data_IF_194665901214
#
_entry.id   IF_194665901214
#
_cell.length_a   1.000
_cell.length_b   1.000
_cell.length_c   1.000
_cell.angle_alpha   90.00
_cell.angle_beta   90.00
_cell.angle_gamma   90.00
#
_symmetry.space_group_name_H-M   'P 1'
#
loop_
_entity.id
_entity.type
_entity.pdbx_description
1 polymer ?
#
# COMPACT_ATOMS: atom_id res chain seq x y z
N UNK A 1 -8.59 -60.10 -32.77
CA UNK A 1 -7.72 -58.75 -32.95
C UNK A 1 -8.44 -57.98 -31.61
N UNK A 2 -7.59 -58.07 -30.57
CA UNK A 2 -8.24 -57.41 -29.40
C UNK A 2 -7.88 -55.89 -29.15
N UNK A 3 -8.72 -54.70 -28.80
CA UNK A 3 -8.43 -53.32 -29.29
C UNK A 3 -7.95 -53.15 -27.47
N UNK A 4 -6.80 -53.21 -26.75
CA UNK A 4 -7.26 -52.54 -25.32
C UNK A 4 -6.89 -51.46 -25.07
N UNK A 5 -8.15 -50.72 -24.41
CA UNK A 5 -8.39 -49.19 -24.49
C UNK A 5 -7.61 -49.55 -22.95
N UNK A 6 -6.49 -48.22 -23.15
CA UNK A 6 -6.09 -47.78 -22.18
C UNK A 6 -6.61 -46.38 -21.42
N UNK A 7 -7.36 -46.77 -20.71
CA UNK A 7 -8.11 -45.18 -19.61
C UNK A 7 -6.35 -45.12 -18.69
N UNK A 8 -6.44 -44.29 -19.29
CA UNK A 8 -5.20 -42.66 -18.79
C UNK A 8 -6.15 -42.20 -17.45
N UNK A 9 -6.44 -42.86 -16.28
CA UNK A 9 -7.31 -41.90 -15.49
C UNK A 9 -5.93 -40.60 -15.21
N UNK A 10 -6.40 -39.38 -15.39
CA UNK A 10 -5.64 -38.10 -15.31
C UNK A 10 -5.90 -38.15 -13.38
N UNK A 11 -5.03 -38.62 -13.15
CA UNK A 11 -5.32 -37.99 -11.23
C UNK A 11 -4.73 -36.52 -11.56
N UNK A 12 -5.81 -36.19 -10.93
CA UNK A 12 -5.82 -35.04 -10.88
C UNK A 12 -4.80 -34.10 -10.02
N UNK A 13 -3.22 -33.60 -10.03
CA UNK A 13 -2.74 -33.48 -8.80
C UNK A 13 -3.28 -32.85 -7.68
N UNK A 14 -2.87 -33.05 -6.59
CA UNK A 14 -3.20 -32.47 -5.48
C UNK A 14 -2.56 -30.84 -5.06
N UNK A 15 -1.54 -30.84 -6.01
CA UNK A 15 -1.12 -29.47 -6.05
C UNK A 15 -1.44 -28.52 -7.24
N UNK A 16 -2.68 -28.49 -7.88
CA UNK A 16 -3.30 -27.86 -8.68
C UNK A 16 -4.14 -27.65 -7.97
N UNK A 17 -5.01 -28.24 -7.24
CA UNK A 17 -6.17 -27.57 -6.12
C UNK A 17 -5.81 -26.19 -5.37
N UNK A 18 -4.51 -26.45 -4.92
CA UNK A 18 -3.53 -25.56 -4.08
C UNK A 18 -3.34 -23.93 -4.79
N UNK A 19 -2.76 -24.22 -5.74
CA UNK A 19 -2.12 -23.10 -6.46
C UNK A 19 -3.41 -22.14 -6.79
N UNK A 20 -4.77 -22.81 -7.54
CA UNK A 20 -5.74 -22.25 -7.64
C UNK A 20 -6.35 -21.49 -6.48
N UNK A 21 -6.32 -22.09 -5.31
CA UNK A 21 -6.64 -21.30 -3.88
C UNK A 21 -5.73 -20.32 -3.64
N UNK A 22 -4.96 -19.96 -3.75
CA UNK A 22 -3.71 -19.11 -3.60
C UNK A 22 -4.07 -17.60 -4.59
N UNK A 23 -4.76 -18.25 -6.04
CA UNK A 23 -4.34 -17.53 -6.81
C UNK A 23 -5.66 -16.80 -6.73
N UNK A 24 -6.66 -17.34 -6.01
CA UNK A 24 -8.62 -16.82 -5.54
C UNK A 24 -8.26 -16.01 -4.55
N UNK A 25 -7.53 -16.31 -3.55
CA UNK A 25 -6.90 -15.31 -2.19
C UNK A 25 -6.59 -14.22 -2.59
N UNK A 26 -5.39 -14.03 -3.64
CA UNK A 26 -5.05 -12.99 -4.09
C UNK A 26 -5.69 -12.32 -5.10
N UNK A 27 -6.77 -12.65 -5.84
CA UNK A 27 -7.54 -12.13 -6.63
C UNK A 27 -8.30 -11.42 -5.61
N UNK A 28 -8.74 -11.98 -4.31
CA UNK A 28 -9.65 -10.76 -3.14
C UNK A 28 -8.51 -9.76 -2.89
N UNK A 29 -7.69 -10.58 -2.86
CA UNK A 29 -6.76 -9.59 -1.92
C UNK A 29 -6.77 -8.15 -2.41
N UNK A 30 -6.32 -8.12 -3.83
CA UNK A 30 -5.93 -7.20 -4.73
C UNK A 30 -7.45 -6.24 -4.90
N UNK A 31 -8.88 -6.98 -4.60
CA UNK A 31 -9.59 -6.28 -5.51
C UNK A 31 -10.53 -5.57 -4.02
N UNK A 32 -9.53 -6.06 -2.73
CA UNK A 32 -10.00 -5.49 -1.41
C UNK A 32 -11.01 -6.00 -0.48
N UNK A 33 -10.99 -7.40 -1.27
CA UNK A 33 -12.55 -8.16 -0.59
C UNK A 33 -11.21 -9.18 0.71
N UNK A 34 -10.98 -8.54 1.42
CA UNK A 34 -10.18 -8.85 2.48
C UNK A 34 -10.76 -10.21 3.32
N UNK A 35 -12.05 -10.00 3.56
CA UNK A 35 -12.44 -10.97 4.40
C UNK A 35 -12.84 -12.45 3.15
N UNK A 36 -13.10 -12.15 2.56
CA UNK A 36 -12.99 -13.85 1.27
C UNK A 36 -11.55 -13.99 1.13
N UNK A 37 -10.60 -13.57 0.85
CA UNK A 37 -9.34 -13.19 1.41
C UNK A 37 -8.86 -14.30 2.10
N UNK A 38 -9.40 -13.60 3.46
CA UNK A 38 -9.06 -14.75 4.52
C UNK A 38 -9.74 -16.32 4.30
N UNK A 39 -11.41 -16.15 4.35
CA UNK A 39 -11.79 -16.99 3.98
C UNK A 39 -10.87 -18.43 2.83
N UNK A 40 -10.70 -18.15 1.56
CA UNK A 40 -10.24 -19.15 0.81
C UNK A 40 -8.67 -19.31 1.64
N UNK A 41 -7.54 -18.60 2.14
CA UNK A 41 -6.29 -18.85 2.69
C UNK A 41 -6.52 -20.08 3.95
N UNK A 42 -7.37 -19.52 4.96
CA UNK A 42 -7.53 -20.31 5.84
C UNK A 42 -7.93 -21.82 5.12
N UNK A 43 -9.13 -21.86 4.26
CA UNK A 43 -9.64 -22.96 3.33
C UNK A 43 -8.12 -24.06 2.70
N UNK A 44 -7.16 -22.70 2.03
CA UNK A 44 -5.93 -23.60 2.22
C UNK A 44 -4.73 -24.26 3.02
N UNK A 45 -5.27 -23.33 3.83
CA UNK A 45 -4.19 -24.18 5.28
C UNK A 45 -4.50 -25.25 5.63
N UNK A 46 -5.94 -25.50 5.74
CA UNK A 46 -6.72 -26.69 6.03
C UNK A 46 -6.38 -27.92 5.41
N UNK A 47 -6.03 -27.14 3.82
CA UNK A 47 -5.74 -29.01 3.21
C UNK A 47 -4.40 -28.71 3.35
N UNK A 48 -3.61 -27.76 3.66
CA UNK A 48 -2.05 -28.06 3.82
C UNK A 48 -1.56 -27.07 5.07
N UNK A 49 -1.50 -27.61 5.99
CA UNK A 49 -0.98 -26.76 6.72
C UNK A 49 0.32 -26.87 7.71
N UNK A 50 1.36 -27.63 6.53
CA UNK A 50 2.50 -27.46 6.68
C UNK A 50 2.94 -26.48 5.59
N UNK A 51 2.52 -25.78 5.32
CA UNK A 51 2.84 -25.07 4.04
C UNK A 51 3.53 -23.49 4.57
N UNK A 52 4.30 -23.13 5.03
CA UNK A 52 4.77 -21.43 5.46
C UNK A 52 4.10 -20.55 5.03
N UNK A 53 4.04 -20.60 3.44
CA UNK A 53 4.02 -19.53 2.42
C UNK A 53 2.40 -18.88 3.06
N UNK A 54 1.81 -20.31 3.05
CA UNK A 54 -0.16 -19.84 3.59
C UNK A 54 -0.60 -19.28 4.43
N UNK A 55 0.23 -19.42 5.48
CA UNK A 55 0.56 -18.20 6.74
C UNK A 55 1.01 -16.92 6.91
N UNK A 56 1.73 -16.46 5.95
CA UNK A 56 2.49 -15.54 5.17
C UNK A 56 1.20 -14.75 4.59
N UNK A 57 0.68 -15.64 3.91
CA UNK A 57 -0.60 -14.96 2.83
C UNK A 57 -1.70 -14.59 3.95
N UNK A 58 -1.93 -15.21 4.60
CA UNK A 58 -2.95 -14.94 5.90
C UNK A 58 -2.79 -13.94 6.72
N UNK A 59 -1.30 -13.97 7.10
CA UNK A 59 -0.87 -13.13 7.96
C UNK A 59 -0.78 -11.50 6.99
N UNK A 60 -0.39 -11.38 5.88
CA UNK A 60 -0.92 -10.45 4.95
C UNK A 60 -1.52 -9.82 5.00
N UNK A 61 -2.77 -10.50 4.84
CA UNK A 61 -4.21 -10.45 4.23
C UNK A 61 -5.11 -9.22 5.90
N UNK A 62 -4.69 -10.48 6.83
CA UNK A 62 -5.17 -9.44 8.74
C UNK A 62 -4.34 -8.23 8.26
N UNK A 63 -3.28 -8.00 8.03
CA UNK A 63 -2.25 -6.74 8.60
C UNK A 63 -3.08 -5.90 7.17
N UNK A 64 -2.99 -6.08 6.12
CA UNK A 64 -3.56 -5.22 4.95
C UNK A 64 -5.12 -4.76 5.33
N UNK A 65 -5.50 -5.94 5.56
CA UNK A 65 -7.40 -5.71 5.86
C UNK A 65 -7.13 -4.14 7.10
N UNK A 66 -6.30 -4.78 8.24
CA UNK A 66 -6.29 -3.68 9.05
C UNK A 66 -5.93 -1.85 8.53
N UNK A 67 -4.78 -2.39 7.89
CA UNK A 67 -4.71 -0.89 6.96
C UNK A 67 -5.86 -0.18 6.70
N UNK A 68 -6.56 -1.29 5.58
CA UNK A 68 -7.75 -0.70 4.70
C UNK A 68 -8.55 -0.62 5.47
N UNK A 69 -8.98 -0.69 6.76
CA UNK A 69 -10.24 -0.34 7.33
C UNK A 69 -9.65 0.69 8.34
N UNK A 70 -8.60 1.61 8.62
CA UNK A 70 -7.78 2.66 8.95
C UNK A 70 -7.15 3.50 8.21
N UNK A 71 -7.72 3.36 7.03
CA UNK A 71 -7.23 4.28 5.47
C UNK A 71 -6.12 4.62 5.53
N UNK A 72 -5.40 3.30 6.21
CA UNK A 72 -4.12 4.01 6.13
C UNK A 72 -3.60 3.24 4.62
N UNK A 73 -4.08 2.47 4.04
CA UNK A 73 -3.41 2.26 2.39
C UNK A 73 -3.49 3.24 1.67
N UNK A 74 -4.68 4.16 1.62
CA UNK A 74 -4.58 5.22 0.46
C UNK A 74 -3.53 6.24 1.03
N UNK A 75 -3.40 6.43 2.21
CA UNK A 75 -2.15 7.38 2.50
C UNK A 75 -1.17 7.16 2.27
N UNK A 76 -0.21 5.47 2.49
CA UNK A 76 0.97 5.57 2.05
C UNK A 76 1.33 5.52 0.61
N UNK A 77 0.12 5.67 -0.08
CA UNK A 77 0.85 5.77 -1.65
C UNK A 77 1.08 7.47 -1.88
N UNK A 78 0.71 8.31 -1.06
CA UNK A 78 0.56 9.63 -1.36
C UNK A 78 1.39 10.51 -1.09
N UNK A 79 2.09 10.43 0.18
CA UNK A 79 2.89 11.10 1.02
C UNK A 79 4.51 11.35 0.44
N UNK A 80 4.81 12.50 -0.53
CA UNK A 80 6.62 12.69 -0.62
C UNK A 80 6.73 13.31 0.67
N UNK A 81 6.03 13.53 1.35
CA UNK A 81 6.74 13.77 3.12
C UNK A 81 7.44 12.79 3.74
N UNK A 82 8.33 13.72 5.08
CA UNK A 82 8.51 12.08 5.82
C UNK A 82 7.52 12.28 6.81
N UNK A 83 5.82 12.26 6.63
CA UNK A 83 5.36 11.97 7.19
C UNK A 83 4.82 10.48 8.03
N UNK A 84 5.81 9.57 6.83
CA UNK A 84 5.29 8.02 7.37
C UNK A 84 5.40 7.89 8.94
N UNK A 85 6.61 8.62 9.37
CA UNK A 85 7.13 8.54 10.87
C UNK A 85 6.16 9.00 11.82
N UNK A 86 5.06 10.35 11.46
CA UNK A 86 4.40 11.14 12.09
C UNK A 86 2.55 10.41 11.90
N UNK A 87 2.75 9.54 11.28
CA UNK A 87 1.35 8.69 11.26
C UNK A 87 0.61 8.30 12.81
N UNK A 88 -0.60 8.44 12.88
CA UNK A 88 -1.07 7.34 13.71
C UNK A 88 -0.80 5.84 13.86
N UNK A 89 -0.99 5.50 14.97
CA UNK A 89 -0.27 4.39 15.05
C UNK A 89 -1.48 3.43 14.93
N UNK A 90 -1.71 2.20 13.83
CA UNK A 90 -2.51 1.64 14.06
C UNK A 90 -3.25 0.65 15.41
N UNK A 91 -4.31 0.34 15.75
CA UNK A 91 -5.05 0.08 16.92
C UNK A 91 -5.64 -1.25 16.44
N UNK A 92 -5.35 -2.24 15.87
CA UNK A 92 -5.97 -3.71 16.07
C UNK A 92 -6.28 -3.94 17.42
N UNK A 93 -7.76 -4.69 17.37
CA UNK A 93 -7.84 -5.22 18.47
C UNK A 93 -7.52 -6.45 18.73
N UNK A 94 -6.80 -6.29 20.10
CA UNK A 94 -5.67 -8.04 20.72
C UNK A 94 -5.73 -9.19 20.30
N UNK A 95 -7.24 -9.67 20.20
CA UNK A 95 -7.54 -10.84 19.04
C UNK A 95 -6.78 -11.01 17.56
N UNK A 96 -6.90 -9.67 17.03
CA UNK A 96 -6.61 -9.11 15.61
C UNK A 96 -5.27 -9.07 15.78
N UNK A 97 -4.49 -8.69 15.92
CA UNK A 97 -3.30 -8.47 16.98
C UNK A 97 -2.51 -9.81 17.20
N UNK A 98 -3.15 -10.75 18.02
CA UNK A 98 -2.66 -11.91 18.29
C UNK A 98 -3.07 -12.64 17.21
N UNK A 99 -3.74 -12.97 16.58
CA UNK A 99 -4.42 -13.65 15.07
C UNK A 99 -2.50 -13.24 14.00
N UNK A 100 -2.56 -12.07 14.05
CA UNK A 100 -1.29 -11.64 13.01
C UNK A 100 0.10 -12.35 13.41
N UNK A 101 0.32 -11.89 14.58
CA UNK A 101 1.57 -12.90 15.46
C UNK A 101 1.45 -14.10 15.64
N UNK A 102 0.30 -14.81 15.69
CA UNK A 102 0.95 -16.14 15.50
C UNK A 102 0.61 -16.85 14.30
N UNK A 103 0.15 -16.01 13.14
CA UNK A 103 -0.04 -17.03 11.89
C UNK A 103 2.01 -16.09 11.59
N UNK A 104 2.48 -15.18 11.78
CA UNK A 104 3.28 -15.07 11.59
C UNK A 104 4.13 -16.22 11.92
N UNK A 105 4.26 -16.93 13.14
CA UNK A 105 5.13 -17.23 14.11
C UNK A 105 4.86 -18.46 13.59
N UNK A 106 3.85 -19.57 13.20
CA UNK A 106 3.93 -20.26 12.71
C UNK A 106 4.05 -20.72 11.36
N UNK A 107 4.31 -19.57 10.48
CA UNK A 107 5.24 -19.28 8.94
C UNK A 107 6.86 -19.73 9.61
N UNK A 108 7.32 -18.60 10.51
CA UNK A 108 8.61 -19.15 10.83
C UNK A 108 8.72 -19.95 11.50
N UNK A 109 7.89 -20.69 11.93
CA UNK A 109 8.56 -21.95 12.37
C UNK A 109 8.49 -23.39 11.44
N UNK A 110 7.23 -23.12 10.70
CA UNK A 110 7.69 -24.60 9.49
C UNK A 110 8.47 -24.12 8.66
N UNK A 111 8.96 -22.77 8.47
CA UNK A 111 10.32 -22.43 7.77
C UNK A 111 11.78 -23.22 8.13
N UNK A 112 11.99 -22.45 9.80
CA UNK A 112 13.05 -22.95 10.07
C UNK A 112 12.89 -24.78 10.28
N UNK A 113 11.64 -25.28 10.93
CA UNK A 113 11.39 -26.65 10.56
C UNK A 113 12.40 -27.12 9.08
N UNK A 114 12.37 -26.74 8.10
CA UNK A 114 12.52 -27.05 6.67
C UNK A 114 14.08 -26.80 6.36
N UNK A 115 14.65 -25.50 6.71
CA UNK A 115 16.00 -25.14 7.24
C UNK A 115 16.88 -25.67 8.18
N UNK A 116 16.16 -26.75 8.64
CA UNK A 116 17.32 -27.45 9.90
C UNK A 116 17.58 -28.74 9.29
N UNK A 117 16.18 -29.34 8.57
CA UNK A 117 16.58 -30.18 7.25
C UNK A 117 17.45 -30.15 6.11
N UNK A 118 17.55 -29.21 5.27
CA UNK A 118 18.12 -28.68 4.55
C UNK A 118 18.08 -27.28 4.88
N UNK A 119 19.40 -26.62 4.83
CA UNK A 119 20.31 -25.38 4.61
C UNK A 119 20.26 -24.78 3.63
N UNK A 120 20.17 -25.51 2.58
CA UNK A 120 19.66 -24.79 0.96
C UNK A 120 18.10 -25.06 0.55
N UNK A 121 17.25 -25.01 1.19
CA UNK A 121 16.13 -24.41 0.97
C UNK A 121 15.58 -23.05 0.85
N UNK A 122 15.31 -23.05 -0.86
CA UNK A 122 15.10 -22.01 -0.89
C UNK A 122 13.74 -21.34 -1.04
N UNK A 123 13.13 -22.27 -0.37
CA UNK A 123 11.66 -21.88 -0.47
C UNK A 123 10.98 -21.61 0.78
N UNK A 124 12.29 -22.15 1.27
CA UNK A 124 11.95 -22.11 3.17
C UNK A 124 12.63 -20.94 3.28
N UNK A 125 13.82 -20.54 3.05
CA UNK A 125 14.07 -19.24 3.09
C UNK A 125 13.00 -18.21 2.31
N UNK A 126 12.84 -18.20 1.31
CA UNK A 126 11.92 -17.05 0.63
C UNK A 126 10.90 -17.00 1.79
N UNK A 127 9.96 -18.07 2.26
CA UNK A 127 9.24 -17.84 3.45
C UNK A 127 9.02 -17.43 4.45
N UNK A 128 10.79 -17.96 4.95
CA UNK A 128 10.57 -17.23 6.12
C UNK A 128 11.17 -15.49 6.25
N UNK A 129 12.19 -14.89 4.53
CA UNK A 129 12.01 -13.68 4.40
C UNK A 129 11.04 -12.93 4.39
N UNK A 130 9.57 -13.73 3.81
CA UNK A 130 8.41 -12.91 4.04
C UNK A 130 8.12 -12.65 5.55
N UNK A 131 8.03 -13.81 5.83
CA UNK A 131 7.72 -13.81 7.85
C UNK A 131 7.99 -12.57 8.44
N UNK A 132 9.99 -12.56 8.59
CA UNK A 132 10.13 -10.98 8.84
C UNK A 132 9.94 -10.04 8.43
N UNK A 133 9.72 -9.76 6.67
CA UNK A 133 9.18 -8.88 6.24
C UNK A 133 7.79 -8.01 7.07
N UNK A 134 6.82 -9.12 6.99
CA UNK A 134 5.67 -9.16 7.40
C UNK A 134 5.37 -8.85 9.03
N UNK A 135 6.24 -9.27 9.53
CA UNK A 135 6.68 -8.74 10.91
C UNK A 135 7.38 -7.17 11.31
N UNK A 136 8.27 -7.16 10.14
CA UNK A 136 8.75 -5.73 10.53
C UNK A 136 8.02 -4.50 10.02
N UNK A 137 6.52 -4.84 8.55
CA UNK A 137 5.51 -4.06 8.73
C UNK A 137 4.95 -4.04 10.12
N UNK A 138 4.71 -5.17 10.44
CA UNK A 138 3.72 -4.86 11.71
C UNK A 138 3.92 -4.14 12.70
N UNK A 139 5.54 -4.20 12.99
CA UNK A 139 6.62 -3.55 14.13
C UNK A 139 6.70 -1.78 13.57
N UNK A 140 6.52 -1.16 12.35
CA UNK A 140 6.60 -0.30 11.76
C UNK A 140 4.96 0.29 11.77
N UNK A 141 3.80 0.13 11.05
CA UNK A 141 2.78 0.53 10.95
C UNK A 141 2.04 0.38 12.39
N UNK A 142 1.79 -0.64 13.59
CA UNK A 142 1.15 -0.51 14.74
C UNK A 142 2.03 -0.41 15.67
N UNK A 143 3.11 -1.15 16.13
CA UNK A 143 3.72 -0.51 16.96
C UNK A 143 5.08 0.55 17.25
N UNK A 144 5.18 1.36 15.85
CA UNK A 144 5.81 2.25 16.01
C UNK A 144 7.68 1.92 16.14
N UNK A 145 7.71 0.68 16.83
CA UNK A 145 8.95 0.14 16.62
C UNK A 145 10.12 0.00 15.73
N UNK A 146 10.54 1.11 15.25
CA UNK A 146 11.57 1.05 14.53
C UNK A 146 12.59 0.40 14.41
N UNK A 147 13.27 0.02 16.09
CA UNK A 147 14.05 -0.84 15.88
C UNK A 147 14.30 -2.01 15.76
N UNK A 148 13.17 -2.70 16.28
CA UNK A 148 12.61 -4.28 15.73
C UNK A 148 12.52 -4.49 14.57
N UNK A 149 11.76 -3.40 13.48
CA UNK A 149 11.30 -3.41 12.53
C UNK A 149 12.62 -3.46 11.79
N UNK A 150 13.88 -2.42 11.80
CA UNK A 150 14.65 -2.74 10.93
C UNK A 150 15.32 -3.95 11.16
N UNK A 151 15.58 -4.76 12.47
CA UNK A 151 15.91 -5.60 12.82
C UNK A 151 15.86 -6.98 11.95
N UNK A 152 14.01 -7.07 11.47
CA UNK A 152 13.73 -8.23 11.02
C UNK A 152 13.69 -7.92 9.57
N UNK A 153 13.61 -6.21 8.98
CA UNK A 153 13.77 -5.85 7.71
C UNK A 153 15.35 -6.35 7.13
N UNK A 154 15.89 -6.35 8.19
CA UNK A 154 17.62 -6.83 7.74
C UNK A 154 17.85 -8.21 7.96
N UNK A 155 17.07 -9.05 8.38
CA UNK A 155 17.04 -10.47 8.68
C UNK A 155 16.31 -11.39 7.04
N UNK A 156 15.09 -10.22 6.64
CA UNK A 156 14.79 -10.50 5.38
C UNK A 156 15.55 -10.53 4.43
N UNK A 157 16.14 -9.20 4.16
CA UNK A 157 17.19 -9.00 2.76
C UNK A 157 18.18 -10.05 3.26
N UNK A 158 18.82 -10.59 4.39
CA UNK A 158 19.62 -11.84 4.38
C UNK A 158 19.55 -12.70 3.95
N UNK A 159 17.63 -13.06 4.20
CA UNK A 159 17.30 -14.73 3.57
C UNK A 159 17.43 -14.85 1.77
N UNK A 160 16.95 -13.31 1.33
CA UNK A 160 16.35 -13.14 0.01
C UNK A 160 17.89 -12.77 -0.52
N UNK A 161 19.49 -12.39 -0.14
CA UNK A 161 20.01 -12.03 -0.73
C UNK A 161 20.44 -14.09 -1.04
N UNK A 162 20.44 -14.52 -0.03
CA UNK A 162 21.39 -15.85 0.10
C UNK A 162 20.35 -16.73 -1.08
N UNK A 163 18.97 -16.57 -1.24
CA UNK A 163 18.18 -17.10 -2.32
C UNK A 163 19.03 -16.56 -3.52
N UNK A 164 19.32 -15.20 -3.79
CA UNK A 164 19.70 -15.04 -5.01
C UNK A 164 20.85 -15.27 -5.62
N UNK A 165 21.96 -15.79 -4.24
CA UNK A 165 23.42 -16.09 -4.63
C UNK A 165 22.96 -17.85 -5.22
N UNK A 166 22.02 -18.49 -4.04
CA UNK A 166 21.95 -20.02 -4.49
C UNK A 166 21.10 -20.29 -5.76
N UNK A 167 20.06 -19.40 -6.33
CA UNK A 167 19.10 -19.36 -7.75
C UNK A 167 19.52 -18.07 -8.13
N UNK A 168 20.40 -17.30 -9.12
CA UNK A 168 20.73 -16.52 -9.58
C UNK A 168 19.50 -15.66 -10.54
N UNK A 169 18.44 -16.65 -11.03
CA UNK A 169 17.33 -16.56 -12.58
C UNK A 169 16.47 -16.68 -11.14
N UNK A 170 16.15 -16.42 -9.90
CA UNK A 170 15.05 -16.22 -9.25
C UNK A 170 14.89 -14.27 -8.70
N UNK A 171 14.07 -13.75 -9.61
CA UNK A 171 13.96 -12.60 -9.86
C UNK A 171 13.05 -12.44 -9.01
N UNK A 172 12.26 -13.05 -8.51
CA UNK A 172 11.34 -12.41 -7.23
C UNK A 172 12.20 -12.61 -5.95
N UNK A 173 13.21 -13.03 -5.73
CA UNK A 173 13.69 -12.76 -4.47
C UNK A 173 14.52 -11.71 -4.22
N UNK A 174 14.50 -10.88 -5.47
CA UNK A 174 15.29 -9.70 -5.59
C UNK A 174 14.34 -8.04 -5.05
N UNK A 175 12.76 -8.30 -5.05
CA UNK A 175 11.77 -7.76 -4.75
C UNK A 175 12.32 -6.93 -3.25
N UNK A 176 12.78 -7.64 -2.08
CA UNK A 176 13.17 -6.80 -1.01
C UNK A 176 14.53 -6.23 -1.07
N UNK A 177 15.39 -6.83 -1.76
CA UNK A 177 16.65 -6.13 -2.37
C UNK A 177 16.49 -4.54 -2.46
N UNK A 178 15.69 -4.40 -3.79
CA UNK A 178 15.35 -3.28 -4.37
C UNK A 178 14.35 -2.36 -3.85
N UNK A 179 13.53 -2.97 -2.36
CA UNK A 179 12.57 -2.25 -1.68
C UNK A 179 13.64 -1.35 -0.64
N UNK A 180 14.53 -2.39 0.23
CA UNK A 180 15.45 -1.85 0.94
C UNK A 180 16.53 -0.91 0.32
N UNK A 181 17.34 -1.12 -1.05
CA UNK A 181 17.94 0.10 -1.90
C UNK A 181 17.52 1.19 -1.71
N UNK A 182 16.34 1.21 -2.10
CA UNK A 182 15.18 2.23 -2.48
C UNK A 182 15.34 3.27 -1.37
N UNK A 183 14.60 2.71 -0.03
CA UNK A 183 13.92 3.21 0.91
C UNK A 183 15.88 3.62 1.85
N UNK A 184 16.78 3.02 1.25
CA UNK A 184 17.75 3.35 2.52
C UNK A 184 18.42 4.46 2.06
N UNK A 185 18.64 4.48 0.40
CA UNK A 185 18.68 5.39 -0.35
C UNK A 185 18.40 6.79 -0.62
N UNK A 186 16.95 6.28 -0.54
CA UNK A 186 15.95 7.47 0.00
C UNK A 186 15.93 8.38 1.23
N UNK A 187 16.70 8.13 2.47
CA UNK A 187 17.25 8.21 3.51
C UNK A 187 17.73 10.18 3.32
N UNK A 188 17.43 10.83 4.39
CA UNK A 188 18.35 12.20 4.56
C UNK A 188 19.68 12.01 4.76
N UNK A 189 20.42 12.64 4.08
CA UNK A 189 22.41 12.16 4.08
C UNK A 189 22.67 12.13 5.82
N UNK A 190 21.96 12.71 6.72
CA UNK A 190 22.91 12.76 7.76
C UNK A 190 21.90 11.14 8.54
N UNK A 191 21.47 10.53 7.83
CA UNK A 191 20.67 9.17 8.44
C UNK A 191 21.76 7.95 7.68
N UNK A 192 21.27 8.75 6.34
CA UNK A 192 22.46 8.06 5.66
C UNK A 192 24.07 7.52 5.32
N UNK A 193 24.89 8.80 6.67
CA UNK A 193 25.84 8.45 7.23
C UNK A 193 26.02 7.44 8.32
N UNK A 194 24.86 7.94 9.39
CA UNK A 194 24.43 7.03 10.24
C UNK A 194 24.25 5.46 9.81
N UNK A 195 23.79 5.28 8.65
CA UNK A 195 23.52 3.64 8.50
C UNK A 195 24.96 3.58 7.70
N UNK A 196 25.63 4.27 6.87
CA UNK A 196 27.04 3.70 6.68
C UNK A 196 28.33 3.23 7.79
N UNK A 197 27.88 3.71 8.90
CA UNK A 197 29.07 3.49 9.87
C UNK A 197 28.55 1.88 10.84
N UNK A 198 27.26 1.36 10.22
CA UNK A 198 26.77 0.29 10.95
C UNK A 198 26.42 -0.38 9.36
N UNK A 199 27.31 -0.55 8.18
CA UNK A 199 27.02 -1.06 7.17
C UNK A 199 25.94 -1.37 6.39
N UNK A 200 25.05 -0.43 6.42
CA UNK A 200 23.41 -0.12 6.07
C UNK A 200 23.83 0.64 4.58
N UNK A 201 23.71 0.35 3.80
CA UNK A 201 23.94 0.76 2.59
C UNK A 201 22.55 0.59 1.50
N UNK A 202 22.51 2.10 1.01
CA UNK A 202 21.26 1.65 -0.34
C UNK A 202 21.12 2.76 -0.98
N UNK A 203 21.24 1.97 -2.67
CA UNK A 203 21.01 3.01 -3.89
C UNK A 203 19.42 3.27 -4.49
N UNK A 204 19.05 4.07 -4.33
CA UNK A 204 17.60 4.89 -4.62
C UNK A 204 17.19 3.90 -6.53
N UNK A 205 18.34 4.57 -7.27
CA UNK A 205 18.08 4.27 -8.15
C UNK A 205 18.43 2.76 -8.85
N UNK A 206 19.09 2.03 -8.11
CA UNK A 206 19.32 1.08 -8.17
C UNK A 206 18.10 -0.22 -7.64
N UNK A 207 17.83 0.67 -6.38
CA UNK A 207 16.76 -0.22 -5.92
C UNK A 207 15.44 -0.02 -7.05
N UNK A 208 15.36 1.38 -7.47
CA UNK A 208 13.98 1.41 -8.87
C UNK A 208 13.96 0.43 -9.89
N UNK A 209 15.60 0.41 -10.70
CA UNK A 209 15.54 -0.59 -11.62
C UNK A 209 15.19 -2.04 -10.89
N UNK A 210 15.93 -2.53 -9.66
CA UNK A 210 15.70 -3.91 -9.23
C UNK A 210 14.40 -4.15 -9.41
N UNK A 211 13.53 -3.34 -9.35
CA UNK A 211 11.80 -3.40 -8.88
C UNK A 211 11.14 -3.44 -10.03
N UNK A 212 11.93 -2.62 -11.31
CA UNK A 212 10.95 -3.03 -12.74
C UNK A 212 11.59 -4.28 -13.31
N UNK A 213 12.54 -4.77 -12.50
CA UNK A 213 13.13 -5.65 -13.27
C UNK A 213 12.13 -7.13 -12.41
N UNK A 214 11.91 -6.86 -11.77
CA UNK A 214 10.85 -7.80 -10.53
C UNK A 214 9.48 -7.38 -11.48
N UNK A 215 8.74 -6.80 -11.27
CA UNK A 215 7.33 -5.93 -11.87
C UNK A 215 7.80 -6.17 -13.77
N UNK A 216 8.21 -6.68 -14.79
CA UNK A 216 8.37 -7.25 -15.71
C UNK A 216 8.95 -8.66 -15.60
N UNK A 217 9.59 -9.01 -15.23
CA UNK A 217 10.02 -10.73 -15.26
C UNK A 217 9.80 -11.75 -14.08
N UNK A 218 9.11 -11.21 -12.91
CA UNK A 218 9.03 -11.76 -11.60
C UNK A 218 8.01 -12.82 -11.82
N UNK A 219 7.31 -13.57 -10.89
CA UNK A 219 6.34 -14.54 -11.46
C UNK A 219 5.20 -13.89 -9.91
N UNK A 220 5.97 -14.56 -8.83
CA UNK A 220 5.15 -14.89 -7.78
C UNK A 220 4.60 -12.84 -7.08
N UNK A 221 6.13 -12.43 -7.33
CA UNK A 221 5.93 -11.25 -6.80
C UNK A 221 6.02 -9.57 -7.49
N UNK A 222 5.63 -10.25 -8.84
CA UNK A 222 5.13 -8.97 -10.29
C UNK A 222 4.11 -8.07 -9.36
N UNK A 223 3.04 -8.88 -8.94
CA UNK A 223 1.93 -7.60 -8.88
C UNK A 223 1.82 -7.04 -7.33
N UNK A 224 2.95 -7.62 -6.58
CA UNK A 224 3.57 -6.61 -6.06
C UNK A 224 4.32 -5.18 -6.49
N UNK A 225 5.64 -5.93 -6.95
CA UNK A 225 6.40 -4.91 -7.19
C UNK A 225 6.10 -4.19 -8.68
N UNK A 226 4.62 -4.06 -9.07
CA UNK A 226 3.41 -3.15 -10.17
C UNK A 226 3.17 -1.75 -8.99
N UNK A 227 2.82 -2.82 -7.84
CA UNK A 227 1.65 -1.57 -6.82
C UNK A 227 3.11 -0.47 -6.16
N UNK A 228 4.44 -1.43 -6.13
CA UNK A 228 5.39 -0.74 -5.30
C UNK A 228 5.62 0.24 -6.35
N UNK A 229 5.81 -0.06 -7.48
CA UNK A 229 6.22 0.94 -8.75
C UNK A 229 5.64 2.47 -8.86
N UNK A 230 4.10 1.78 -8.85
CA UNK A 230 3.53 3.24 -8.54
C UNK A 230 3.79 4.15 -7.73
N UNK A 231 4.17 3.44 -6.43
CA UNK A 231 4.28 4.05 -5.16
C UNK A 231 5.53 5.23 -5.65
N UNK A 232 6.55 4.24 -5.82
CA UNK A 232 7.97 4.74 -6.51
C UNK A 232 8.26 5.90 -7.58
N UNK A 233 7.25 5.65 -8.83
CA UNK A 233 7.19 6.54 -9.37
C UNK A 233 6.50 7.71 -9.23
N UNK A 234 5.21 7.63 -8.33
CA UNK A 234 5.06 9.25 -7.61
C UNK A 234 5.74 9.88 -6.78
N UNK A 235 6.41 9.07 -5.79
CA UNK A 235 7.20 9.85 -5.12
C UNK A 235 8.40 10.34 -5.64
N UNK A 236 8.84 10.27 -6.78
CA UNK A 236 9.92 10.58 -7.85
C UNK A 236 9.36 11.48 -8.83
N UNK A 237 8.05 12.06 -8.63
CA UNK A 237 7.37 12.72 -9.28
C UNK A 237 7.15 12.22 -10.77
N UNK A 238 7.06 10.87 -11.00
CA UNK A 238 7.39 10.27 -12.63
C UNK A 238 5.71 9.88 -12.89
N UNK A 239 4.88 10.39 -11.80
CA UNK A 239 3.33 9.68 -11.98
C UNK A 239 2.76 9.26 -13.57
N UNK A 240 3.66 9.78 -14.43
CA UNK A 240 3.27 9.90 -16.03
C UNK A 240 4.00 7.81 -16.37
N UNK A 241 4.65 7.44 -15.60
CA UNK A 241 5.40 5.89 -15.23
C UNK A 241 4.36 4.92 -14.92
N UNK A 242 3.82 5.49 -14.00
CA UNK A 242 2.54 4.56 -13.07
C UNK A 242 1.40 4.26 -14.10
N UNK A 243 1.33 5.29 -15.05
CA UNK A 243 -0.06 5.51 -15.21
C UNK A 243 -0.62 4.10 -16.43
N UNK A 244 0.08 3.70 -16.72
CA UNK A 244 -0.06 2.09 -17.67
C UNK A 244 -0.08 1.40 -16.83
N UNK A 245 0.94 0.90 -15.66
CA UNK A 245 0.93 -0.05 -14.60
C UNK A 245 -0.83 -0.19 -13.56
N UNK A 246 -1.14 1.40 -13.45
CA UNK A 246 -2.63 1.24 -12.87
C UNK A 246 -3.55 1.29 -13.29
N UNK A 247 -3.31 1.29 -14.86
CA UNK A 247 -4.56 1.02 -15.80
C UNK A 247 -4.69 -0.69 -16.17
N UNK A 248 -3.43 -1.22 -15.70
CA UNK A 248 -2.92 -2.95 -16.18
C UNK A 248 -3.58 -3.33 -14.45
N UNK A 249 -3.41 -2.99 -13.56
CA UNK A 249 -4.13 -3.14 -12.22
C UNK A 249 -5.68 -3.15 -12.07
N UNK A 250 -6.03 -1.98 -12.75
CA UNK A 250 -7.50 -1.89 -12.93
C UNK A 250 -7.93 -3.03 -13.70
N UNK A 251 -7.39 -3.41 -14.74
CA UNK A 251 -8.14 -4.41 -15.62
C UNK A 251 -8.22 -5.37 -14.99
N UNK A 252 -7.41 -5.98 -14.07
CA UNK A 252 -7.04 -7.24 -13.69
C UNK A 252 -8.12 -7.00 -12.11
N UNK A 253 -7.99 -6.10 -11.52
CA UNK A 253 -8.53 -6.13 -10.31
C UNK A 253 -9.73 -4.57 -10.32
N UNK A 254 -10.69 -5.61 -11.02
CA UNK A 254 -11.82 -4.17 -11.48
C UNK A 254 -12.69 -3.33 -10.02
N UNK A 255 -12.58 -4.48 -8.63
CA UNK A 255 -13.53 -4.04 -8.04
C UNK A 255 -12.43 -3.03 -6.76
N UNK A 256 -10.79 -2.91 -7.37
CA UNK A 256 -10.38 -2.03 -6.20
C UNK A 256 -10.58 -0.71 -6.76
N UNK A 257 -11.37 0.07 -5.97
CA UNK A 257 -12.13 1.93 -6.09
C UNK A 257 -10.29 2.43 -6.31
N UNK A 258 -9.66 2.10 -5.03
CA UNK A 258 -8.42 2.65 -4.86
C UNK A 258 -7.50 2.79 -5.32
N UNK A 259 -7.16 1.68 -6.95
CA UNK A 259 -6.85 1.55 -8.34
C UNK A 259 -7.06 2.80 -8.70
N UNK A 260 -8.39 3.22 -9.28
CA UNK A 260 -9.12 3.95 -9.98
C UNK A 260 -8.83 5.77 -8.71
N UNK A 261 -9.09 5.76 -8.31
CA UNK A 261 -9.20 6.97 -7.30
C UNK A 261 -7.42 7.29 -7.25
N UNK A 262 -6.55 5.87 -7.19
CA UNK A 262 -5.11 6.51 -7.63
C UNK A 262 -4.92 6.85 -9.13
N UNK A 263 -5.42 6.79 -10.10
CA UNK A 263 -5.56 6.73 -11.10
C UNK A 263 -6.01 8.54 -11.92
N UNK A 264 -6.76 8.78 -11.04
CA UNK A 264 -7.21 10.19 -10.89
C UNK A 264 -5.83 11.42 -10.50
N UNK A 265 -5.12 10.60 -9.13
CA UNK A 265 -4.25 11.53 -8.97
C UNK A 265 -2.76 11.41 -9.39
N UNK A 266 -2.54 10.44 -10.08
CA UNK A 266 -1.42 9.91 -11.23
C UNK A 266 -1.74 11.12 -12.34
N UNK A 267 -2.99 11.14 -12.66
CA UNK A 267 -3.36 12.06 -13.96
C UNK A 267 -2.77 13.28 -13.55
N UNK A 268 -3.72 14.06 -12.80
CA UNK A 268 -3.59 14.99 -12.32
C UNK A 268 -1.73 15.42 -11.91
N UNK A 269 -0.91 14.60 -11.39
CA UNK A 269 -0.16 14.82 -11.42
C UNK A 269 1.36 15.00 -12.36
N UNK A 270 0.75 14.40 -13.90
CA UNK A 270 1.12 13.95 -14.43
C UNK A 270 0.99 15.61 -15.65
N UNK A 271 -0.05 16.34 -15.11
CA UNK A 271 -0.59 17.53 -15.83
C UNK A 271 -1.80 17.48 -16.57
N UNK A 272 -2.07 16.43 -16.46
CA UNK A 272 -3.76 16.38 -17.19
C UNK A 272 -4.98 16.31 -16.20
N UNK A 273 -5.25 17.54 -15.75
CA UNK A 273 -6.27 17.14 -14.48
C UNK A 273 -7.75 16.66 -15.09
N UNK A 274 -7.89 17.32 -16.56
CA UNK A 274 -9.20 16.43 -17.05
C UNK A 274 -9.44 15.11 -17.11
N UNK A 275 -8.42 14.55 -17.08
CA UNK A 275 -8.53 12.95 -17.18
C UNK A 275 -8.15 12.80 -15.42
N UNK A 276 -7.66 13.21 -14.61
CA UNK A 276 -7.38 13.07 -13.52
C UNK A 276 -9.65 13.29 -12.80
N UNK A 277 -10.01 14.32 -13.17
CA UNK A 277 -11.40 14.38 -12.64
C UNK A 277 -12.40 13.75 -13.92
N UNK A 278 -12.25 13.08 -14.63
CA UNK A 278 -12.54 12.00 -15.58
C UNK A 278 -12.66 10.32 -14.69
N UNK A 279 -11.75 10.28 -13.90
CA UNK A 279 -11.25 9.30 -13.57
C UNK A 279 -12.06 9.28 -12.39
N UNK A 280 -12.44 10.07 -11.51
CA UNK A 280 -12.79 10.04 -10.24
C UNK A 280 -14.25 10.09 -10.63
N UNK A 281 -14.90 10.71 -11.69
CA UNK A 281 -16.34 10.77 -11.83
C UNK A 281 -16.64 9.58 -12.28
N UNK A 282 -15.75 8.51 -13.04
CA UNK A 282 -16.15 7.15 -13.22
C UNK A 282 -16.32 6.38 -11.98
N UNK A 283 -15.34 6.56 -11.02
CA UNK A 283 -15.82 6.18 -9.50
C UNK A 283 -16.68 6.22 -9.06
N UNK A 284 -17.25 8.07 -8.96
CA UNK A 284 -18.39 8.67 -8.83
C UNK A 284 -19.67 7.42 -9.45
N UNK A 285 -19.64 7.44 -10.77
CA UNK A 285 -21.01 6.54 -11.18
C UNK A 285 -20.74 5.05 -11.00
N UNK A 286 -19.92 4.67 -10.35
CA UNK A 286 -19.38 2.45 -10.20
C UNK A 286 -20.16 3.07 -8.66
N UNK A 287 -19.68 3.76 -8.10
CA UNK A 287 -20.39 3.89 -6.54
C UNK A 287 -21.95 4.08 -6.98
N UNK A 288 -22.27 4.99 -7.43
CA UNK A 288 -24.08 5.52 -7.75
C UNK A 288 -24.59 4.25 -7.88
N UNK A 289 -24.34 3.23 -9.43
CA UNK A 289 -24.52 1.84 -9.77
C UNK A 289 -24.41 0.71 -9.02
N UNK A 290 -23.79 1.13 -7.36
CA UNK A 290 -23.38 -0.13 -6.43
C UNK A 290 -22.92 -0.90 -7.30
N UNK A 291 -21.93 -0.49 -8.27
CA UNK A 291 -21.10 -1.60 -9.02
C UNK A 291 -20.29 -2.92 -7.41
N UNK A 292 -19.72 -3.80 -7.84
CA UNK A 292 -19.32 -4.40 -6.64
C UNK A 292 -17.81 -4.14 -6.01
N UNK A 293 -17.39 -3.64 -5.14
CA UNK A 293 -16.58 -3.17 -4.23
C UNK A 293 -16.57 -1.49 -3.91
N UNK A 294 -17.76 -0.57 -5.09
CA UNK A 294 -17.93 0.65 -5.27
C UNK A 294 -18.76 1.06 -3.48
N UNK A 295 -19.27 0.32 -3.32
CA UNK A 295 -19.94 1.18 -2.46
C UNK A 295 -19.49 1.43 -0.88
N UNK A 296 -18.09 0.54 -0.58
CA UNK A 296 -16.89 1.07 0.34
C UNK A 296 -16.59 2.56 0.03
N UNK A 297 -16.45 3.21 -0.69
CA UNK A 297 -15.99 4.34 -1.37
C UNK A 297 -16.98 5.57 -0.57
N UNK A 298 -16.40 6.07 0.31
CA UNK A 298 -16.73 7.30 0.90
C UNK A 298 -16.99 8.46 0.15
N UNK A 299 -18.33 9.10 -0.12
CA UNK A 299 -18.48 10.46 -1.17
C UNK A 299 -17.35 11.37 -0.96
N UNK A 300 -17.28 11.56 0.70
CA UNK A 300 -16.63 12.14 1.30
C UNK A 300 -14.52 12.27 0.28
N UNK A 301 -14.45 11.22 0.25
CA UNK A 301 -12.87 10.82 -0.32
C UNK A 301 -12.80 11.27 -2.05
N UNK A 302 -13.96 11.00 -2.31
CA UNK A 302 -14.75 11.30 -4.18
C UNK A 302 -14.23 12.89 -4.00
N UNK A 303 -14.94 13.95 -3.36
CA UNK A 303 -15.21 14.85 -3.29
C UNK A 303 -13.63 15.29 -2.96
N UNK A 304 -12.91 15.29 -1.62
CA UNK A 304 -12.05 15.42 -1.54
C UNK A 304 -10.66 15.42 -2.52
N UNK A 305 -10.89 14.55 -3.68
CA UNK A 305 -9.62 14.18 -4.37
C UNK A 305 -10.19 15.50 -5.64
N UNK A 306 -11.35 15.13 -6.45
CA UNK A 306 -11.90 15.73 -7.15
C UNK A 306 -11.37 17.44 -6.89
N UNK A 307 -11.91 18.26 -5.71
CA UNK A 307 -11.83 19.35 -5.31
C UNK A 307 -9.69 20.10 -4.71
N UNK A 308 -9.36 18.43 -4.88
CA UNK A 308 -7.67 18.52 -4.88
C UNK A 308 -6.89 19.06 -6.31
N UNK A 309 -7.87 18.30 -7.10
CA UNK A 309 -7.28 18.52 -8.52
C UNK A 309 -7.59 19.92 -9.17
N UNK A 310 -8.96 20.00 -8.68
CA UNK A 310 -9.68 21.64 -9.06
C UNK A 310 -8.66 22.70 -8.31
N UNK A 311 -8.19 22.59 -7.12
CA UNK A 311 -7.36 23.65 -6.37
C UNK A 311 -6.25 23.40 -7.06
N UNK A 312 -5.86 22.35 -7.55
CA UNK A 312 -4.08 22.71 -8.32
C UNK A 312 -4.25 22.86 -9.56
N UNK A 313 -5.34 22.98 -10.52
CA UNK A 313 -5.43 23.32 -11.48
C UNK A 313 -6.22 24.72 -11.48
N UNK A 314 -6.35 25.22 -10.34
CA UNK A 314 -6.92 26.77 -10.22
C UNK A 314 -8.09 27.34 -10.62
N UNK A 315 -9.60 26.28 -10.67
CA UNK A 315 -10.73 25.87 -10.30
C UNK A 315 -11.14 26.35 -9.11
N UNK A 316 -11.01 27.04 -8.44
CA UNK A 316 -10.76 27.55 -6.78
C UNK A 316 -12.29 27.43 -6.03
N UNK A 317 -13.50 28.02 -7.17
CA UNK A 317 -14.86 27.91 -6.58
C UNK A 317 -15.10 26.29 -6.67
N UNK A 318 -14.91 25.56 -7.68
CA UNK A 318 -15.34 24.20 -7.48
C UNK A 318 -14.97 23.44 -6.40
N UNK A 319 -13.25 23.57 -6.33
CA UNK A 319 -12.24 23.28 -5.32
C UNK A 319 -13.26 23.37 -3.63
N UNK A 320 -13.28 24.99 -3.75
CA UNK A 320 -14.29 25.51 -2.50
C UNK A 320 -15.49 24.71 -2.45
N UNK A 321 -16.11 24.44 -2.91
CA UNK A 321 -17.59 23.37 -2.85
C UNK A 321 -17.58 22.17 -2.54
N UNK A 322 -16.36 21.15 -3.36
CA UNK A 322 -16.08 19.94 -2.80
C UNK A 322 -15.54 19.79 -1.44
N UNK A 323 -14.28 20.63 -1.03
CA UNK A 323 -14.15 20.82 0.13
C UNK A 323 -15.42 21.13 1.45
N UNK A 324 -16.46 21.91 0.87
CA UNK A 324 -17.61 22.21 1.65
C UNK A 324 -18.11 20.66 1.92
N UNK A 325 -18.45 19.82 0.93
CA UNK A 325 -19.23 18.38 0.67
C UNK A 325 -18.35 17.83 2.29
N UNK A 326 -17.21 17.89 1.63
CA UNK A 326 -16.48 16.93 2.58
C UNK A 326 -16.53 17.12 4.06
N UNK A 327 -16.35 18.68 4.17
CA UNK A 327 -16.61 18.91 5.85
C UNK A 327 -17.93 19.27 6.52
N UNK A 328 -19.10 18.93 5.70
CA UNK A 328 -20.13 19.19 5.69
C UNK A 328 -20.94 17.44 6.60
N UNK A 329 -20.12 16.32 5.73
CA UNK A 329 -20.39 15.20 6.16
C UNK A 329 -20.68 14.91 7.86
N UNK A 330 -21.74 14.35 8.13
CA UNK A 330 -21.82 13.74 9.91
C UNK A 330 -21.21 12.30 9.67
N UNK A 331 -20.70 11.91 9.05
CA UNK A 331 -19.82 10.58 8.91
C UNK A 331 -18.45 10.82 9.65
N UNK A 332 -18.28 9.97 10.90
CA UNK A 332 -16.53 10.18 11.33
C UNK A 332 -15.64 9.84 9.96
N UNK A 333 -14.84 10.98 8.98
CA UNK A 333 -14.10 10.64 8.39
C UNK A 333 -12.69 10.49 8.72
N UNK A 334 -12.12 9.74 8.44
CA UNK A 334 -10.39 9.83 8.68
C UNK A 334 -10.13 11.25 8.82
N UNK A 335 -8.83 11.13 9.89
CA UNK A 335 -8.52 12.30 10.58
C UNK A 335 -7.56 12.95 9.43
N UNK A 336 -7.18 12.94 8.36
CA UNK A 336 -6.22 12.94 7.17
C UNK A 336 -7.56 13.38 6.29
N UNK A 337 -8.32 12.67 6.08
CA UNK A 337 -9.37 13.83 4.88
C UNK A 337 -10.03 14.95 5.09
N UNK A 338 -10.49 15.21 6.26
CA UNK A 338 -10.88 15.95 7.15
C UNK A 338 -10.48 17.63 7.43
N UNK A 339 -9.11 16.92 8.38
CA UNK A 339 -8.22 18.29 8.64
C UNK A 339 -7.17 18.49 7.43
N UNK A 340 -6.71 17.85 5.98
CA UNK A 340 -6.79 18.38 5.11
C UNK A 340 -7.85 19.24 3.97
N UNK A 341 -9.09 18.96 3.89
CA UNK A 341 -10.07 20.19 3.60
C UNK A 341 -10.15 20.95 4.57
N UNK A 342 -10.16 21.20 5.17
CA UNK A 342 -10.02 22.68 6.43
C UNK A 342 -9.51 23.37 5.79
N UNK A 343 -7.68 22.65 6.05
CA UNK A 343 -6.38 23.39 5.62
C UNK A 343 -6.56 23.91 3.97
N UNK A 344 -7.17 23.00 2.80
CA UNK A 344 -7.33 23.21 1.72
C UNK A 344 -8.38 24.83 1.63
N UNK A 345 -9.90 24.56 2.19
CA UNK A 345 -10.68 25.82 2.43
C UNK A 345 -9.49 27.16 2.86
N UNK A 346 -9.18 26.76 3.56
CA UNK A 346 -8.55 28.04 4.74
C UNK A 346 -7.07 28.92 3.05
N UNK A 347 -6.81 27.92 2.53
CA UNK A 347 -5.73 27.78 1.35
C UNK A 347 -6.31 28.82 0.51
N UNK A 348 -7.65 28.50 -0.15
CA UNK A 348 -8.63 28.92 -0.79
C UNK A 348 -9.46 29.98 -0.81
N UNK A 349 -9.88 30.04 0.67
CA UNK A 349 -10.07 31.49 1.16
C UNK A 349 -8.85 33.00 1.26
N UNK A 350 -7.65 32.31 1.34
CA UNK A 350 -6.87 32.94 1.28
C UNK A 350 -6.53 33.49 0.05
N UNK A 351 -6.54 32.56 -0.88
CA UNK A 351 -6.03 32.88 -2.28
C UNK A 351 -7.07 34.35 -2.90
N UNK A 352 -8.37 33.65 -2.76
CA UNK A 352 -9.77 34.86 -2.54
C UNK A 352 -9.62 35.76 -2.12
N UNK A 353 -8.70 36.52 -1.16
CA UNK A 353 -8.82 37.76 -0.11
C UNK A 353 -9.63 37.64 0.86
N UNK A 354 -10.40 36.21 1.25
CA UNK A 354 -11.21 36.36 2.20
C UNK A 354 -10.44 35.98 3.76
N UNK A 355 -9.58 36.82 4.09
CA UNK A 355 -8.88 36.13 5.29
C UNK A 355 -9.59 36.18 6.65
N UNK A 356 -10.61 36.73 7.09
CA UNK A 356 -11.35 35.81 8.01
C UNK A 356 -11.89 34.65 8.01
N UNK A 357 -12.76 33.98 6.84
CA UNK A 357 -12.71 32.80 6.61
C UNK A 357 -11.57 31.75 6.59
N UNK A 358 -10.40 32.06 6.14
CA UNK A 358 -9.34 31.31 5.95
C UNK A 358 -8.93 30.72 7.24
N UNK A 359 -8.78 32.00 8.26
CA UNK A 359 -8.37 31.71 9.60
C UNK A 359 -8.91 30.91 10.45
N UNK A 360 -10.34 31.44 9.73
CA UNK A 360 -11.56 30.22 11.08
C UNK A 360 -11.47 28.92 9.94
N UNK A 361 -11.18 28.35 8.85
CA UNK A 361 -10.98 27.20 8.21
C UNK A 361 -9.42 26.59 8.99
N UNK A 362 -8.80 27.06 9.00
CA UNK A 362 -7.39 26.77 9.82
C UNK A 362 -7.55 26.51 11.34
N UNK A 363 -8.28 27.23 12.21
CA UNK A 363 -8.68 26.64 13.39
C UNK A 363 -9.22 25.76 13.01
N UNK A 364 -10.11 25.13 11.85
CA UNK A 364 -11.22 24.08 12.46
C UNK A 364 -10.11 22.85 11.80
N UNK A 365 -8.78 23.01 10.89
CA UNK A 365 -7.95 22.36 10.37
C UNK A 365 -7.02 21.80 11.85
N UNK A 366 -6.98 22.63 12.86
CA UNK A 366 -6.08 22.60 13.68
C UNK A 366 -6.94 21.94 14.71
N UNK A 367 -8.29 21.92 15.10
CA UNK A 367 -9.19 21.37 16.22
C UNK A 367 -9.05 20.03 15.96
N UNK A 368 -9.56 19.63 14.58
CA UNK A 368 -9.94 18.39 14.37
C UNK A 368 -8.56 17.38 14.66
N UNK A 369 -7.38 17.72 13.80
CA UNK A 369 -6.33 16.53 13.93
C UNK A 369 -5.65 17.33 14.17
N UNK A 370 -5.72 17.72 15.97
CA UNK A 370 -4.29 18.99 16.63
C UNK A 370 -2.84 18.30 15.84
N UNK A 371 -2.11 17.00 15.99
CA UNK A 371 -1.08 16.37 15.70
C UNK A 371 -0.98 16.31 14.31
N UNK A 372 -2.16 16.29 12.78
CA UNK A 372 -1.79 16.07 11.74
C UNK A 372 -1.19 16.97 11.06
N UNK A 373 0.10 16.88 9.51
CA UNK A 373 0.46 17.77 8.95
C UNK A 373 -0.38 18.70 8.81
N UNK A 374 -1.46 18.99 8.45
CA UNK A 374 -2.79 19.67 8.27
C UNK A 374 -3.08 20.69 9.28
N UNK A 375 -3.12 20.32 10.23
CA UNK A 375 -3.00 21.01 11.25
C UNK A 375 -1.22 22.13 11.46
N UNK A 376 -0.53 21.41 11.56
CA UNK A 376 1.00 21.90 11.52
C UNK A 376 1.05 22.93 10.27
N UNK A 377 0.58 22.61 9.12
CA UNK A 377 0.72 23.74 8.21
C UNK A 377 -0.46 24.63 8.58
N UNK A 378 -1.45 24.43 8.79
CA UNK A 378 -2.92 25.51 9.33
C UNK A 378 -2.37 26.45 10.76
N UNK A 379 -1.27 26.10 11.67
CA UNK A 379 -0.58 27.14 11.96
C UNK A 379 0.25 28.61 11.97
N UNK A 380 1.00 27.70 10.67
CA UNK A 380 1.68 28.48 9.89
C UNK A 380 0.75 29.86 8.88
N UNK A 381 -0.50 29.40 8.46
CA UNK A 381 -0.70 30.22 7.81
C UNK A 381 -2.06 31.04 8.70
N UNK A 382 -2.03 30.88 10.01
CA UNK A 382 -2.72 31.67 10.96
C UNK A 382 -1.97 32.82 11.10
N UNK A 383 -0.97 33.19 11.26
CA UNK A 383 -0.09 34.47 10.83
C UNK A 383 0.21 34.97 9.87
N UNK A 384 0.68 34.31 8.39
CA UNK A 384 0.91 34.54 6.92
C UNK A 384 0.06 33.75 6.58
N UNK A 385 -0.88 34.66 5.22
CA UNK A 385 -1.85 33.88 4.48
C UNK A 385 -0.82 33.29 3.49
N UNK A 386 -1.56 32.14 3.11
CA UNK A 386 -1.41 31.19 2.26
C UNK A 386 -1.17 32.13 0.93
N UNK A 387 0.07 31.65 -0.04
CA UNK A 387 -0.31 32.19 -1.18
C UNK A 387 0.79 31.01 -2.01
N UNK A 388 -0.16 30.65 -3.12
CA UNK A 388 0.51 30.01 -4.24
C UNK A 388 2.03 30.00 -4.68
N UNK A 389 3.16 29.85 -4.57
CA UNK A 389 4.62 30.03 -5.39
C UNK A 389 4.09 29.39 -6.89
#
# INVERSE_FOLDING_TARGET
MLKLALLLALAASPLGGQQSLVEEGFTDFYNLDYDQALAVFEKAIARNPGQPDLHNHLAQTLIFREMFRNGALESELVSGSNSFLRRPKLNPTPETEKRILDEIAKAMALADARLKQDPKDTAAMYASGIAYGLRANYYWVVKKAWHDSLKDATAARRLHNRISELEPNNVDARLVQGLHDYVVGSLPWAYKMLGFLIGIHGDKEKGIRTVQDVAKNGNQDRVEAEVFLCALYRRENQSRLAVPLVQDLIRRYPRNYLLRMELGQMYSQSGDGARGLQALAEVARLKQSHAPGFDRVPWEKIYYQEGSIEFWYNDLDRSLENMKKVTASSEELDLNTGSQAWLRMGQIYDMKQRRAEAIAAYKKAIAYAPQAEAAQESRKYLSTPYRRM
#
